data_IF_966832131917
#
_entry.id   IF_966832131917
#
_cell.length_a   1.000
_cell.length_b   1.000
_cell.length_c   1.000
_cell.angle_alpha   90.00
_cell.angle_beta   90.00
_cell.angle_gamma   90.00
#
_symmetry.space_group_name_H-M   'P 1'
#
loop_
_entity.id
_entity.type
_entity.pdbx_description
1 polymer ?
#
# COMPACT_ATOMS: atom_id res chain seq x y z
N UNK A 1 -32.53 29.49 23.27
CA UNK A 1 -31.56 29.65 22.32
C UNK A 1 -30.48 28.60 22.96
N UNK A 2 -29.65 27.87 21.89
CA UNK A 2 -28.65 27.08 21.84
C UNK A 2 -28.87 25.86 20.99
N UNK A 3 -28.38 25.87 19.91
CA UNK A 3 -28.46 24.99 18.69
C UNK A 3 -26.81 24.47 18.97
N UNK A 4 -27.12 23.33 19.37
CA UNK A 4 -25.74 22.24 18.94
C UNK A 4 -25.85 21.90 17.85
N UNK A 5 -24.48 22.74 17.38
CA UNK A 5 -23.92 22.22 15.68
C UNK A 5 -23.56 21.05 15.83
N UNK A 6 -24.21 20.60 14.56
CA UNK A 6 -23.77 18.77 13.98
C UNK A 6 -22.85 19.34 13.01
N UNK A 7 -21.32 19.54 13.47
CA UNK A 7 -20.42 19.59 13.22
C UNK A 7 -19.44 18.57 12.48
N UNK A 8 -20.08 18.47 11.39
CA UNK A 8 -19.15 18.15 10.05
C UNK A 8 -18.77 16.47 10.15
N UNK A 9 -19.05 15.89 10.07
CA UNK A 9 -18.52 14.27 9.23
C UNK A 9 -17.95 14.35 7.66
N UNK A 10 -17.12 15.75 8.13
CA UNK A 10 -16.37 15.76 6.12
C UNK A 10 -14.90 15.59 6.72
N UNK A 11 -14.53 14.87 6.56
CA UNK A 11 -12.98 14.34 6.55
C UNK A 11 -12.81 13.39 5.71
N UNK A 12 -13.42 12.84 5.22
CA UNK A 12 -13.00 11.77 4.20
C UNK A 12 -12.95 12.22 2.63
N UNK A 13 -12.60 13.96 2.73
CA UNK A 13 -11.92 14.44 1.50
C UNK A 13 -11.37 14.62 1.04
N UNK A 14 -11.20 13.36 0.10
CA UNK A 14 -10.30 12.88 -0.95
C UNK A 14 -9.37 14.31 -1.58
N UNK A 15 -7.82 13.94 -1.42
CA UNK A 15 -6.87 14.63 -2.47
C UNK A 15 -7.16 14.38 -3.70
N UNK A 16 -7.62 15.82 -4.32
CA UNK A 16 -7.66 15.50 -5.84
C UNK A 16 -6.65 15.48 -6.49
N UNK A 17 -5.84 14.49 -6.59
CA UNK A 17 -4.58 14.27 -6.86
C UNK A 17 -4.91 12.60 -7.85
N UNK A 18 -4.50 12.58 -8.97
CA UNK A 18 -5.09 11.94 -9.86
C UNK A 18 -6.29 11.74 -10.50
N UNK A 19 -7.28 12.64 -10.91
CA UNK A 19 -7.50 12.24 -12.46
C UNK A 19 -6.94 11.17 -13.05
N UNK A 20 -7.24 10.40 -12.90
CA UNK A 20 -6.65 9.23 -14.28
C UNK A 20 -7.19 9.75 -15.25
N UNK A 21 -5.45 10.43 -15.65
CA UNK A 21 -5.37 10.37 -16.86
C UNK A 21 -4.92 9.04 -17.37
N UNK A 22 -5.86 8.38 -17.58
CA UNK A 22 -5.33 7.23 -18.67
C UNK A 22 -4.55 7.99 -20.01
N UNK A 23 -3.24 7.15 -20.03
CA UNK A 23 -2.26 6.78 -21.24
C UNK A 23 -3.15 7.20 -22.47
N UNK A 24 -2.82 7.47 -23.61
CA UNK A 24 -3.87 7.56 -25.00
C UNK A 24 -3.80 5.74 -24.75
N UNK A 25 -3.13 4.96 -24.67
CA UNK A 25 -3.32 3.99 -25.04
C UNK A 25 -3.41 3.03 -23.92
N UNK A 26 -4.35 3.42 -22.72
CA UNK A 26 -4.62 2.79 -21.48
C UNK A 26 -6.83 2.14 -21.86
N UNK A 27 -6.35 0.88 -22.43
CA UNK A 27 -7.55 0.35 -22.36
C UNK A 27 -8.48 0.32 -21.00
N UNK A 28 -9.61 1.19 -20.88
CA UNK A 28 -10.31 1.11 -19.57
C UNK A 28 -11.13 -0.34 -19.13
N UNK A 29 -11.28 -0.62 -18.30
CA UNK A 29 -11.96 -2.24 -17.85
C UNK A 29 -12.82 -1.86 -17.62
N UNK A 30 -13.65 -1.94 -19.36
CA UNK A 30 -15.30 -1.58 -19.13
C UNK A 30 -16.14 -2.66 -18.67
N UNK A 31 -15.75 -3.98 -18.20
CA UNK A 31 -16.25 -5.20 -17.77
C UNK A 31 -16.31 -4.72 -16.06
N UNK A 32 -15.66 -4.15 -15.84
CA UNK A 32 -15.67 -4.19 -14.19
C UNK A 32 -16.07 -2.47 -13.98
N UNK A 33 -15.71 -1.17 -14.53
CA UNK A 33 -15.96 0.00 -14.39
C UNK A 33 -16.96 0.31 -15.14
N UNK A 34 -17.88 -0.23 -16.17
CA UNK A 34 -18.69 -0.09 -17.10
C UNK A 34 -18.11 0.57 -18.01
N UNK A 35 -18.84 1.40 -18.76
CA UNK A 35 -18.77 2.93 -19.58
C UNK A 35 -18.56 4.02 -18.96
N UNK A 36 -17.30 4.54 -19.47
CA UNK A 36 -17.16 5.71 -19.07
C UNK A 36 -18.27 6.87 -18.43
N UNK A 37 -18.57 7.47 -17.18
CA UNK A 37 -19.43 8.60 -17.11
C UNK A 37 -18.80 9.34 -15.81
N UNK A 38 -18.84 10.60 -16.12
CA UNK A 38 -18.23 11.21 -14.50
C UNK A 38 -18.90 10.93 -13.84
N UNK A 39 -19.84 10.27 -13.22
CA UNK A 39 -20.47 9.16 -12.24
C UNK A 39 -19.29 8.41 -11.24
N UNK A 40 -18.72 7.26 -12.47
CA UNK A 40 -18.24 6.58 -11.87
C UNK A 40 -16.48 7.19 -11.55
N UNK A 41 -15.85 8.04 -12.26
CA UNK A 41 -14.83 8.86 -11.95
C UNK A 41 -14.69 9.30 -10.77
N UNK A 42 -15.95 10.14 -9.89
CA UNK A 42 -15.84 11.08 -8.64
C UNK A 42 -16.25 10.67 -7.88
N UNK A 43 -16.85 9.27 -8.11
CA UNK A 43 -17.85 8.11 -6.49
C UNK A 43 -17.13 6.85 -6.77
N UNK A 44 -16.83 6.66 -5.75
CA UNK A 44 -16.96 5.24 -5.30
C UNK A 44 -17.93 4.53 -5.53
N UNK A 45 -17.97 3.24 -6.53
CA UNK A 45 -19.01 2.08 -6.77
C UNK A 45 -19.49 1.59 -5.52
N UNK A 46 -19.16 1.23 -4.41
CA UNK A 46 -19.23 0.99 -3.22
C UNK A 46 -18.75 1.50 -2.24
N UNK A 47 -19.58 1.38 -1.06
CA UNK A 47 -18.98 2.32 -0.12
C UNK A 47 -18.24 1.51 1.07
N UNK A 48 -17.81 0.68 0.66
CA UNK A 48 -16.70 -0.17 1.38
C UNK A 48 -15.48 -0.43 0.29
N UNK A 49 -15.41 -0.13 -1.23
CA UNK A 49 -14.69 0.07 -2.09
C UNK A 49 -13.34 1.42 -1.48
N UNK A 50 -13.57 2.14 -0.99
CA UNK A 50 -12.58 2.68 -0.27
C UNK A 50 -11.77 2.33 0.98
N UNK A 51 -12.72 1.40 1.69
CA UNK A 51 -12.00 0.71 2.71
C UNK A 51 -10.84 -0.32 2.74
N UNK A 52 -11.67 -0.93 1.74
CA UNK A 52 -11.15 -2.47 1.25
C UNK A 52 -9.26 -1.76 0.48
N UNK A 53 -9.66 -0.84 -0.38
CA UNK A 53 -8.47 -0.01 -0.57
C UNK A 53 -7.34 0.41 -0.05
N UNK A 54 -7.72 0.51 1.15
CA UNK A 54 -6.54 1.07 2.57
C UNK A 54 -6.70 0.15 3.46
N UNK A 55 -7.24 -1.07 3.11
CA UNK A 55 -7.34 -1.83 4.29
C UNK A 55 -6.32 -2.05 5.28
N UNK A 56 -5.09 -2.65 4.59
CA UNK A 56 -3.44 -2.81 4.67
C UNK A 56 -3.63 -1.57 5.50
N UNK A 57 -3.21 -0.32 5.18
CA UNK A 57 -3.21 1.30 5.76
C UNK A 57 -4.00 1.65 7.17
N UNK A 58 -5.24 1.29 7.08
CA UNK A 58 -6.18 1.41 7.97
C UNK A 58 -5.71 0.27 9.38
N UNK A 59 -5.43 -0.98 9.31
CA UNK A 59 -5.36 -2.11 9.75
C UNK A 59 -3.77 -1.35 10.86
N UNK A 60 -2.80 -1.06 9.92
CA UNK A 60 -1.28 -0.54 10.78
C UNK A 60 -1.70 0.44 11.56
N UNK A 61 -2.36 1.98 10.91
CA UNK A 61 -3.00 2.42 11.78
C UNK A 61 -3.24 2.47 13.35
N UNK A 62 -4.29 1.22 12.97
CA UNK A 62 -5.56 1.01 14.06
C UNK A 62 -4.28 0.02 14.77
N UNK A 63 -3.51 -0.56 14.57
CA UNK A 63 -2.08 -1.46 15.56
C UNK A 63 -1.53 -0.42 16.30
N UNK A 64 -0.57 0.50 15.50
CA UNK A 64 0.21 1.37 16.14
C UNK A 64 -0.83 2.38 16.72
N UNK A 65 -1.85 2.55 16.72
CA UNK A 65 -3.15 3.26 17.94
C UNK A 65 -2.63 2.42 19.45
N UNK A 66 -3.17 1.35 19.14
CA UNK A 66 -3.65 0.21 20.08
C UNK A 66 -2.05 0.42 20.74
N UNK A 67 -1.12 -0.31 19.82
CA UNK A 67 0.15 -0.28 20.67
C UNK A 67 0.63 1.00 21.78
N UNK A 68 0.35 2.15 21.13
CA UNK A 68 0.37 3.35 21.99
C UNK A 68 -0.24 3.71 23.30
N UNK A 69 -1.54 3.60 23.09
CA UNK A 69 -2.58 3.22 24.09
C UNK A 69 -2.12 2.02 25.31
N UNK A 70 -1.55 1.46 24.84
CA UNK A 70 -1.09 0.02 25.60
C UNK A 70 0.30 0.43 26.70
N UNK A 71 1.25 0.57 25.29
CA UNK A 71 2.86 0.16 26.18
C UNK A 71 3.43 2.17 26.01
N UNK A 72 2.42 3.14 25.50
CA UNK A 72 2.78 4.35 25.40
C UNK A 72 3.62 4.18 24.24
N UNK A 73 4.35 5.54 23.46
CA UNK A 73 4.65 6.33 22.95
C UNK A 73 5.83 5.67 22.31
N UNK A 74 6.72 5.20 22.94
CA UNK A 74 7.96 4.50 22.61
C UNK A 74 8.01 2.93 21.69
N UNK A 75 7.06 2.39 21.99
CA UNK A 75 6.50 1.35 21.32
C UNK A 75 6.33 0.67 20.01
N UNK A 76 5.01 1.93 19.42
CA UNK A 76 5.25 1.93 18.05
C UNK A 76 6.55 2.65 17.23
N UNK A 77 7.60 3.95 17.93
CA UNK A 77 8.42 4.28 17.17
C UNK A 77 9.87 3.50 17.77
N UNK A 78 9.54 2.32 18.52
CA UNK A 78 10.56 1.39 18.51
C UNK A 78 10.38 -0.01 17.30
N UNK A 79 8.94 -0.07 17.11
CA UNK A 79 8.91 -0.82 15.92
C UNK A 79 8.90 -0.20 14.51
N UNK A 80 8.41 1.11 14.24
CA UNK A 80 8.68 1.83 13.00
C UNK A 80 10.29 1.52 12.74
N UNK A 81 11.44 1.91 13.85
CA UNK A 81 12.78 2.06 13.68
C UNK A 81 13.14 0.44 12.48
N UNK A 82 12.65 -0.49 13.63
CA UNK A 82 13.17 -2.00 13.33
C UNK A 82 12.50 -2.07 11.82
N UNK A 83 11.08 -1.30 11.51
CA UNK A 83 10.66 -1.86 10.21
C UNK A 83 11.42 -0.76 8.96
N UNK A 84 12.51 0.03 9.12
CA UNK A 84 13.12 0.60 8.79
C UNK A 84 14.46 0.43 8.55
N UNK A 85 14.80 -0.24 9.86
CA UNK A 85 15.85 -1.01 9.48
C UNK A 85 16.19 -2.36 8.65
N UNK A 86 14.89 -3.01 8.78
CA UNK A 86 14.85 -4.26 7.92
C UNK A 86 14.72 -4.13 6.54
N UNK A 87 14.07 -2.70 6.12
CA UNK A 87 13.88 -2.33 4.67
C UNK A 87 15.17 -2.16 4.08
N UNK A 88 16.15 -1.54 5.00
CA UNK A 88 17.43 -0.83 4.62
C UNK A 88 18.32 -2.50 4.11
N UNK A 89 17.84 -3.70 4.58
CA UNK A 89 19.09 -4.94 4.76
C UNK A 89 18.03 -5.34 3.17
N UNK A 90 18.63 -5.44 1.80
CA UNK A 90 17.90 -6.18 0.63
C UNK A 90 19.69 -6.73 0.01
N UNK A 91 19.30 -7.92 -0.06
CA UNK A 91 19.82 -8.60 -1.23
C UNK A 91 20.92 -7.79 -2.55
N UNK A 92 20.97 -8.22 -3.40
CA UNK A 92 21.83 -7.61 -4.51
C UNK A 92 20.13 -7.21 -5.36
N UNK A 93 20.38 -6.58 -6.32
CA UNK A 93 18.97 -6.26 -7.31
C UNK A 93 18.47 -7.14 -7.84
N UNK A 94 19.36 -8.02 -8.31
CA UNK A 94 19.55 -9.37 -9.20
C UNK A 94 18.97 -10.75 -8.48
N UNK A 95 18.92 -10.33 -7.06
CA UNK A 95 18.81 -11.71 -6.15
C UNK A 95 17.30 -11.43 -5.55
N UNK A 96 16.30 -12.20 -5.67
CA UNK A 96 15.06 -12.47 -4.93
C UNK A 96 15.03 -12.24 -3.45
N UNK A 97 14.34 -11.07 -2.63
CA UNK A 97 14.34 -10.92 -1.37
C UNK A 97 13.17 -11.55 -0.73
N UNK A 98 13.46 -12.48 0.36
CA UNK A 98 12.14 -12.96 0.66
C UNK A 98 11.46 -12.45 1.65
N UNK A 99 11.70 -10.78 1.74
CA UNK A 99 11.25 -9.97 3.26
C UNK A 99 10.64 -10.55 4.47
N UNK A 100 11.11 -11.89 4.60
CA UNK A 100 11.05 -12.48 5.64
C UNK A 100 10.92 -11.90 7.38
N UNK A 101 12.13 -11.08 7.39
CA UNK A 101 12.17 -10.17 8.29
C UNK A 101 10.81 -9.32 9.21
N UNK A 102 10.67 -8.72 7.63
CA UNK A 102 9.85 -7.84 7.77
C UNK A 102 8.12 -8.44 7.93
N UNK A 103 8.10 -9.37 7.34
CA UNK A 103 6.67 -10.38 7.53
C UNK A 103 6.73 -10.86 9.16
N UNK A 104 7.47 -11.30 9.74
CA UNK A 104 7.41 -11.50 11.10
C UNK A 104 7.71 -10.12 11.92
N UNK A 105 8.02 -8.73 11.68
CA UNK A 105 7.48 -7.97 12.36
C UNK A 105 6.19 -7.09 12.14
N UNK A 106 5.70 -7.43 10.86
CA UNK A 106 4.46 -7.16 10.92
C UNK A 106 3.11 -8.10 11.17
N UNK A 107 3.54 -9.56 11.44
CA UNK A 107 2.92 -10.95 12.30
C UNK A 107 2.11 -11.55 10.61
N UNK A 108 3.03 -11.26 9.52
CA UNK A 108 1.64 -11.55 8.58
C UNK A 108 2.76 -13.59 8.35
N UNK A 109 3.70 -13.89 9.06
CA UNK A 109 4.04 -15.01 8.49
C UNK A 109 3.37 -16.66 9.21
N UNK A 110 2.45 -16.29 10.04
CA UNK A 110 1.41 -17.37 10.19
C UNK A 110 0.32 -17.36 8.97
N UNK A 111 -0.15 -16.20 7.97
CA UNK A 111 -1.03 -16.02 7.32
C UNK A 111 -0.28 -16.40 5.69
N UNK A 112 -1.45 -16.62 4.83
CA UNK A 112 -1.14 -17.18 3.51
C UNK A 112 -1.88 -16.21 2.89
N UNK A 113 -1.43 -14.99 2.05
CA UNK A 113 -1.77 -14.24 1.13
C UNK A 113 -1.82 -14.93 -0.46
N UNK A 114 -3.01 -14.07 -1.02
CA UNK A 114 -2.62 -14.44 -2.77
C UNK A 114 -1.39 -14.31 -3.32
N UNK A 115 -1.00 -13.54 -2.95
CA UNK A 115 0.59 -13.00 -3.23
C UNK A 115 1.62 -14.15 -3.13
N UNK A 116 1.49 -15.26 -2.06
CA UNK A 116 2.55 -15.92 -2.13
C UNK A 116 2.01 -17.59 -3.08
N UNK A 117 1.23 -17.15 -3.48
CA UNK A 117 0.85 -18.68 -4.66
C UNK A 117 0.89 -17.61 -6.27
N UNK A 118 0.26 -16.48 -5.93
CA UNK A 118 0.54 -15.58 -7.77
C UNK A 118 1.98 -15.11 -7.76
N UNK A 119 2.63 -14.61 -6.88
CA UNK A 119 3.57 -13.83 -6.85
C UNK A 119 4.82 -14.64 -6.75
N UNK A 120 5.08 -15.62 -7.38
CA UNK A 120 6.70 -17.02 -7.72
C UNK A 120 7.47 -15.71 -7.85
N UNK A 121 8.72 -15.23 -7.15
CA UNK A 121 9.55 -14.91 -7.30
C UNK A 121 10.99 -14.98 -8.58
N UNK A 122 10.80 -16.41 -8.51
CA UNK A 122 11.10 -17.09 -9.88
C UNK A 122 11.04 -16.71 -11.01
N UNK A 123 9.29 -16.49 -10.82
CA UNK A 123 9.33 -15.94 -12.66
C UNK A 123 8.57 -14.57 -12.48
N UNK A 124 9.33 -13.54 -11.88
CA UNK A 124 9.27 -12.42 -12.38
C UNK A 124 9.88 -11.53 -13.22
N UNK A 125 8.89 -10.83 -13.97
CA UNK A 125 8.88 -10.27 -15.37
C UNK A 125 10.17 -9.08 -14.98
N UNK A 126 10.41 -8.72 -13.87
CA UNK A 126 11.28 -7.75 -13.52
C UNK A 126 13.10 -8.22 -13.42
N UNK A 127 13.23 -9.22 -13.49
CA UNK A 127 14.42 -9.58 -13.39
C UNK A 127 15.10 -9.67 -14.69
N UNK A 128 16.05 -8.63 -15.02
CA UNK A 128 16.74 -7.89 -15.93
C UNK A 128 17.93 -8.37 -15.99
N UNK A 129 18.93 -8.30 -17.10
CA UNK A 129 20.41 -8.08 -17.20
C UNK A 129 21.20 -8.20 -15.29
N UNK A 130 21.77 -8.20 -14.66
CA UNK A 130 22.85 -8.39 -13.91
C UNK A 130 23.28 -6.95 -13.57
N UNK A 131 24.36 -6.87 -14.62
CA UNK A 131 24.78 -5.54 -14.93
C UNK A 131 23.85 -4.20 -15.11
N UNK A 132 23.16 -4.25 -15.47
CA UNK A 132 21.59 -3.24 -16.12
C UNK A 132 21.25 -2.66 -14.70
N UNK A 133 20.44 -3.77 -13.97
CA UNK A 133 20.39 -3.91 -12.45
C UNK A 133 20.55 -2.48 -11.80
N UNK A 134 22.51 -3.34 -11.53
CA UNK A 134 23.10 -2.62 -10.60
C UNK A 134 23.18 -1.16 -11.22
N UNK A 135 23.30 -1.18 -12.24
CA UNK A 135 24.08 0.26 -12.78
C UNK A 135 22.51 1.46 -12.93
N UNK A 136 21.19 0.94 -12.77
CA UNK A 136 19.96 1.71 -12.37
C UNK A 136 20.04 1.61 -10.62
N UNK A 137 20.53 0.72 -9.94
CA UNK A 137 20.17 0.95 -8.31
C UNK A 137 21.43 1.76 -8.14
N UNK A 138 22.31 2.05 -8.56
CA UNK A 138 23.58 2.64 -8.75
C UNK A 138 23.29 4.47 -9.12
N UNK A 139 22.47 4.40 -10.19
CA UNK A 139 21.82 5.95 -10.85
C UNK A 139 23.06 6.40 -11.68
N UNK A 140 23.42 4.94 -12.37
CA UNK A 140 24.47 5.24 -13.51
C UNK A 140 23.80 5.28 -14.82
N UNK A 141 22.77 5.13 -14.86
CA UNK A 141 21.79 5.14 -16.23
C UNK A 141 20.33 6.01 -16.08
#
# INVERSE_FOLDING_TARGET
MNARGLGSQLKDSIPVTELSASGPFENHDLLRKGFSCVKNELLPSHPLELSEKNFQLNQDKMNFSTLRNIQGLFAPLKLQMEFKAVQQVQRLPFLSSSNLSLDILRGNDETIGFEDILNDPSQSELMGEPHLMVEYKLGLL
#
